data_IF_127396922399
#
_entry.id   IF_127396922399
#
_cell.length_a   1.000
_cell.length_b   1.000
_cell.length_c   1.000
_cell.angle_alpha   90.00
_cell.angle_beta   90.00
_cell.angle_gamma   90.00
#
_symmetry.space_group_name_H-M   'P 1'
#
loop_
_entity.id
_entity.type
_entity.pdbx_description
1 polymer ?
#
# COMPACT_ATOMS: atom_id res chain seq x y z
N UNK A 1 -0.42 41.80 -23.52
CA UNK A 1 -1.29 40.30 -22.79
C UNK A 1 -1.41 38.99 -23.89
N UNK A 2 -0.80 37.84 -24.24
CA UNK A 2 -1.97 37.26 -24.96
C UNK A 2 -1.99 35.89 -24.05
N UNK A 3 -3.29 35.74 -23.59
CA UNK A 3 -3.83 34.33 -23.52
C UNK A 3 -3.88 33.56 -24.38
N UNK A 4 -2.79 31.89 -24.23
CA UNK A 4 -2.66 31.32 -25.16
C UNK A 4 -4.09 30.08 -25.01
N UNK A 5 -5.14 29.78 -25.44
CA UNK A 5 -6.23 28.81 -24.80
C UNK A 5 -5.51 27.61 -25.55
N UNK A 6 -5.09 26.81 -24.60
CA UNK A 6 -4.74 25.67 -25.53
C UNK A 6 -6.02 24.35 -25.34
N UNK A 7 -6.81 24.32 -24.62
CA UNK A 7 -8.50 23.61 -24.85
C UNK A 7 -9.43 24.49 -24.23
N UNK A 8 -10.46 23.62 -24.87
CA UNK A 8 -12.13 24.45 -24.40
C UNK A 8 -12.13 24.29 -22.72
N UNK A 9 -11.61 23.88 -21.75
CA UNK A 9 -11.46 23.55 -20.58
C UNK A 9 -10.44 24.33 -19.57
N UNK A 10 -9.49 24.33 -20.16
CA UNK A 10 -8.21 25.03 -19.96
C UNK A 10 -7.43 26.45 -20.03
N UNK A 11 -7.15 27.44 -19.91
CA UNK A 11 -6.74 28.95 -20.63
C UNK A 11 -5.51 28.73 -18.85
N UNK A 12 -4.43 29.07 -19.58
CA UNK A 12 -2.91 29.14 -19.23
C UNK A 12 -2.55 30.59 -19.37
N UNK A 13 -2.66 31.78 -18.31
CA UNK A 13 -1.84 32.91 -18.19
C UNK A 13 -0.58 32.69 -17.54
N UNK A 14 0.86 32.79 -18.63
CA UNK A 14 1.74 32.55 -18.16
C UNK A 14 2.39 34.46 -17.92
N UNK A 15 2.81 35.01 -16.52
CA UNK A 15 2.62 36.10 -16.32
C UNK A 15 4.12 35.93 -15.85
N UNK A 16 5.41 36.76 -16.81
CA UNK A 16 6.69 36.39 -16.50
C UNK A 16 7.33 38.03 -15.31
N UNK A 17 7.52 37.68 -14.50
CA UNK A 17 7.76 38.55 -13.29
C UNK A 17 9.10 38.83 -12.89
N UNK A 18 9.59 40.06 -13.32
CA UNK A 18 10.73 40.11 -12.51
C UNK A 18 11.21 39.99 -10.96
N UNK A 19 12.32 39.21 -11.15
CA UNK A 19 12.99 38.92 -9.31
C UNK A 19 12.73 39.96 -8.35
N UNK A 20 11.93 40.38 -7.24
CA UNK A 20 11.65 41.19 -6.69
C UNK A 20 12.78 42.05 -5.65
N UNK A 21 14.00 41.34 -6.10
CA UNK A 21 15.11 41.96 -5.16
C UNK A 21 15.64 43.27 -5.48
N UNK A 22 15.18 43.92 -4.32
CA UNK A 22 15.79 45.27 -3.80
C UNK A 22 14.01 46.03 -3.51
N UNK A 23 12.95 45.78 -3.66
CA UNK A 23 11.67 46.37 -3.63
C UNK A 23 10.91 45.98 -2.21
N UNK A 24 11.68 45.25 -1.33
CA UNK A 24 11.04 44.48 0.09
C UNK A 24 10.61 45.26 0.84
N UNK A 25 11.15 46.79 1.07
CA UNK A 25 10.25 47.68 1.53
C UNK A 25 9.22 48.96 0.73
N UNK A 26 8.86 48.16 -0.09
CA UNK A 26 7.87 49.12 -0.86
C UNK A 26 6.51 48.88 -0.41
N UNK A 27 5.63 49.90 -0.63
CA UNK A 27 4.17 49.60 -0.20
C UNK A 27 3.38 49.10 -1.39
N UNK A 28 3.27 48.14 -2.05
CA UNK A 28 3.01 48.27 -3.40
C UNK A 28 1.73 47.16 -2.92
N UNK A 29 0.71 47.47 -3.76
CA UNK A 29 -0.45 46.41 -3.81
C UNK A 29 -0.33 45.12 -4.57
N UNK A 30 0.40 45.03 -5.45
CA UNK A 30 1.01 43.97 -6.63
C UNK A 30 1.88 43.09 -5.90
N UNK A 31 3.09 44.04 -5.18
CA UNK A 31 3.98 43.12 -4.23
C UNK A 31 3.08 41.95 -3.02
N UNK A 32 2.61 42.58 -2.30
CA UNK A 32 1.61 41.97 -1.34
C UNK A 32 1.12 41.12 -2.05
N UNK A 33 0.29 41.26 -3.24
CA UNK A 33 -0.05 39.44 -4.21
C UNK A 33 1.21 38.30 -4.19
N UNK A 34 2.27 39.11 -5.01
CA UNK A 34 3.35 38.32 -4.99
C UNK A 34 4.05 37.56 -3.64
N UNK A 35 3.72 38.25 -2.72
CA UNK A 35 4.36 37.44 -1.43
C UNK A 35 3.28 35.99 -1.10
N UNK A 36 1.84 36.61 -1.48
CA UNK A 36 0.94 35.86 -1.40
C UNK A 36 0.82 34.26 -1.93
N UNK A 37 0.93 34.42 -3.14
CA UNK A 37 1.32 33.68 -4.40
C UNK A 37 2.98 32.69 -4.08
N UNK A 38 3.84 33.65 -3.66
CA UNK A 38 4.86 33.07 -3.46
C UNK A 38 4.89 31.88 -2.12
N UNK A 39 4.56 32.38 -0.54
CA UNK A 39 4.15 31.83 0.19
C UNK A 39 2.77 32.60 0.80
N UNK A 40 1.34 32.23 1.11
CA UNK A 40 0.22 32.84 1.30
C UNK A 40 0.30 32.90 2.97
N UNK A 41 1.03 31.70 3.97
CA UNK A 41 1.46 32.45 5.45
C UNK A 41 2.71 32.49 5.75
N UNK A 42 3.63 33.65 4.35
CA UNK A 42 4.15 34.62 5.57
C UNK A 42 4.09 35.68 6.19
N UNK A 43 4.97 35.66 6.59
CA UNK A 43 4.99 37.12 7.99
C UNK A 43 4.08 38.23 6.81
N UNK A 44 4.81 38.85 6.22
CA UNK A 44 4.27 39.86 5.53
C UNK A 44 3.04 39.54 5.10
N UNK A 45 2.22 38.74 4.35
CA UNK A 45 1.09 38.13 4.26
C UNK A 45 0.18 38.27 5.02
N UNK A 46 0.82 37.26 6.39
CA UNK A 46 0.17 38.02 7.86
C UNK A 46 -0.26 39.47 7.82
N UNK A 47 0.53 39.89 8.39
CA UNK A 47 0.24 41.49 8.48
C UNK A 47 -0.46 42.63 7.56
N UNK A 48 -0.27 42.12 5.97
CA UNK A 48 -1.20 42.68 5.24
C UNK A 48 -2.98 41.58 5.43
N UNK A 49 -3.00 41.19 5.74
CA UNK A 49 -4.63 41.00 5.91
C UNK A 49 -5.57 41.67 7.06
N UNK A 50 -4.39 42.07 8.17
CA UNK A 50 -5.39 43.75 8.44
C UNK A 50 -5.51 44.77 7.41
N UNK A 51 -4.57 45.01 6.70
CA UNK A 51 -4.72 45.91 5.84
C UNK A 51 -5.44 45.80 5.07
N UNK A 52 -5.25 45.08 4.30
CA UNK A 52 -5.58 44.52 3.24
C UNK A 52 -6.59 43.49 2.63
N UNK A 53 -8.41 43.69 2.58
CA UNK A 53 -9.18 42.86 2.10
C UNK A 53 -9.05 41.77 1.25
N UNK A 54 -8.54 42.19 -0.08
CA UNK A 54 -8.66 41.05 -1.22
C UNK A 54 -7.68 40.04 -0.64
N UNK A 55 -6.53 40.66 0.36
CA UNK A 55 -5.49 39.29 0.63
C UNK A 55 -5.95 38.55 1.56
N UNK A 56 -6.41 39.22 2.48
CA UNK A 56 -7.92 38.53 3.69
C UNK A 56 -8.58 37.58 3.47
N UNK A 57 -9.83 38.06 2.13
CA UNK A 57 -10.74 37.26 1.76
C UNK A 57 -9.90 36.04 0.57
N UNK A 58 -8.91 36.29 0.15
CA UNK A 58 -8.25 35.36 -0.67
C UNK A 58 -7.71 33.77 0.52
N UNK A 59 -7.11 34.53 1.42
CA UNK A 59 -6.18 33.64 2.43
C UNK A 59 -7.34 32.59 3.04
N UNK A 60 -8.45 33.43 3.87
CA UNK A 60 -9.70 32.90 3.35
C UNK A 60 -10.30 31.95 3.33
N UNK A 61 -10.32 32.03 1.99
CA UNK A 61 -10.85 30.72 0.77
C UNK A 61 -9.60 29.69 0.37
N UNK A 62 -8.60 30.06 0.62
CA UNK A 62 -7.64 29.00 0.34
C UNK A 62 -7.50 27.97 1.41
N UNK A 63 -7.82 28.46 2.87
CA UNK A 63 -7.74 28.12 4.26
C UNK A 63 -8.66 27.33 3.78
N UNK A 64 -10.17 27.20 3.81
CA UNK A 64 -11.20 26.72 3.21
C UNK A 64 -11.60 25.25 1.86
N UNK A 65 -10.60 25.93 1.45
CA UNK A 65 -10.28 24.66 0.23
C UNK A 65 -9.51 23.73 0.81
N UNK A 66 -8.47 24.16 1.56
CA UNK A 66 -6.99 23.10 1.82
C UNK A 66 -7.42 22.43 2.95
N UNK A 67 -8.58 23.23 3.96
CA UNK A 67 -9.50 22.33 5.24
C UNK A 67 -9.99 20.86 4.66
N UNK A 68 -10.65 21.44 3.70
CA UNK A 68 -11.62 19.98 2.59
C UNK A 68 -10.75 19.00 2.08
N UNK A 69 -9.64 19.56 1.75
CA UNK A 69 -8.56 18.54 0.76
C UNK A 69 -7.61 17.83 2.50
N UNK A 70 -7.23 18.46 3.61
CA UNK A 70 -6.72 17.82 4.79
C UNK A 70 -7.43 16.66 4.74
N UNK A 71 -8.94 17.14 5.08
CA UNK A 71 -9.88 16.57 5.97
C UNK A 71 -9.96 14.95 5.32
N UNK A 72 -9.92 15.11 3.84
CA UNK A 72 -10.43 13.81 2.86
C UNK A 72 -9.22 13.51 2.97
N UNK A 73 -7.69 13.87 2.71
CA UNK A 73 -6.66 12.96 3.04
C UNK A 73 -6.66 12.26 4.47
N UNK A 74 -6.86 12.87 5.44
CA UNK A 74 -6.89 12.17 7.05
C UNK A 74 -7.76 11.17 7.07
N UNK A 75 -9.08 10.75 6.12
CA UNK A 75 -10.08 10.22 6.01
C UNK A 75 -9.60 9.18 5.28
N UNK A 76 -9.03 8.55 4.00
CA UNK A 76 -8.55 8.37 3.15
C UNK A 76 -6.51 7.44 3.56
N UNK A 77 -6.33 8.08 3.96
CA UNK A 77 -5.02 7.42 5.11
C UNK A 77 -5.64 6.37 6.03
N UNK A 78 -6.55 7.09 7.17
CA UNK A 78 -7.23 6.07 8.33
C UNK A 78 -7.46 5.08 7.57
N UNK A 79 -8.46 4.78 6.40
CA UNK A 79 -8.85 4.40 5.56
C UNK A 79 -8.22 2.98 5.49
N UNK A 80 -7.26 3.83 4.53
CA UNK A 80 -5.78 2.69 4.33
C UNK A 80 -4.94 2.30 5.22
N UNK A 81 -5.54 2.84 6.45
CA UNK A 81 -4.70 1.94 7.64
C UNK A 81 -5.53 0.49 7.69
N UNK A 82 -6.85 0.61 8.06
CA UNK A 82 -7.57 -0.36 8.47
C UNK A 82 -7.80 -1.20 7.32
N UNK A 83 -7.44 -0.85 5.73
CA UNK A 83 -7.47 -1.77 5.23
C UNK A 83 -6.26 -2.76 4.89
N UNK A 84 -5.43 -2.20 5.40
CA UNK A 84 -3.88 -2.69 5.37
C UNK A 84 -3.71 -3.38 6.30
N UNK A 85 -4.21 -3.35 7.62
CA UNK A 85 -4.47 -3.91 8.95
C UNK A 85 -5.07 -5.34 8.73
N UNK A 86 -6.56 -5.37 8.54
CA UNK A 86 -7.58 -6.37 7.50
C UNK A 86 -6.44 -7.27 6.83
N UNK A 87 -5.78 -6.90 5.48
CA UNK A 87 -4.95 -7.91 4.55
C UNK A 87 -3.69 -8.47 5.06
N UNK A 88 -3.09 -7.91 6.11
CA UNK A 88 -1.74 -8.43 7.26
C UNK A 88 -2.64 -9.57 7.49
N UNK A 89 -3.43 -9.25 8.54
CA UNK A 89 -4.30 -10.36 9.39
C UNK A 89 -4.80 -11.43 8.67
N UNK A 90 -5.72 -11.37 6.83
CA UNK A 90 -6.19 -12.66 6.39
C UNK A 90 -4.83 -12.79 5.80
N UNK A 91 -3.79 -12.60 5.32
CA UNK A 91 -2.60 -13.22 4.93
C UNK A 91 -2.33 -14.10 5.72
N UNK A 92 -1.53 -13.32 6.94
CA UNK A 92 -1.21 -14.61 8.22
C UNK A 92 -2.33 -15.74 8.43
N UNK A 93 -3.36 -15.60 8.54
CA UNK A 93 -3.89 -16.81 8.40
C UNK A 93 -4.03 -18.00 7.16
N UNK A 94 -3.96 -16.99 6.34
CA UNK A 94 -3.59 -17.91 5.14
C UNK A 94 -2.46 -18.82 5.40
N UNK A 95 -1.34 -18.11 5.18
CA UNK A 95 0.00 -18.62 5.00
C UNK A 95 -0.08 -19.54 6.64
N UNK A 96 -0.66 -19.57 7.96
CA UNK A 96 -0.62 -20.09 8.40
C UNK A 96 -1.48 -21.82 8.58
N UNK A 97 -2.47 -21.52 7.49
CA UNK A 97 -2.77 -22.94 7.06
C UNK A 97 -2.36 -23.53 6.37
N UNK A 98 -1.29 -22.85 5.30
CA UNK A 98 -0.84 -23.23 3.95
C UNK A 98 0.68 -23.91 4.73
N UNK A 99 1.15 -23.06 5.82
CA UNK A 99 2.31 -23.74 6.26
C UNK A 99 1.81 -25.13 7.15
N UNK A 100 0.65 -25.26 8.01
CA UNK A 100 0.12 -26.81 8.30
C UNK A 100 -0.06 -27.25 7.73
N UNK A 101 -0.70 -27.54 6.22
CA UNK A 101 -0.55 -28.15 5.47
C UNK A 101 0.46 -28.78 4.80
N UNK A 102 1.12 -28.18 4.84
CA UNK A 102 2.37 -28.46 4.52
C UNK A 102 3.39 -29.36 5.20
N UNK A 103 3.34 -29.01 6.57
CA UNK A 103 3.84 -29.74 7.45
C UNK A 103 2.84 -31.20 8.21
N UNK A 104 1.46 -30.94 7.39
CA UNK A 104 0.93 -32.23 7.60
C UNK A 104 1.39 -33.42 6.26
N UNK A 105 1.59 -32.71 4.79
CA UNK A 105 1.61 -33.62 3.86
C UNK A 105 3.40 -34.04 3.86
N UNK A 106 4.13 -33.28 4.78
CA UNK A 106 5.73 -33.61 4.47
C UNK A 106 5.89 -34.73 6.10
N UNK A 107 5.00 -34.85 6.99
CA UNK A 107 4.96 -35.72 8.07
C UNK A 107 4.35 -36.70 7.41
N UNK A 108 3.06 -36.71 6.46
CA UNK A 108 2.39 -38.32 5.79
C UNK A 108 3.51 -38.75 4.63
N UNK A 109 4.46 -38.19 3.94
CA UNK A 109 5.50 -38.41 2.83
C UNK A 109 6.14 -38.91 3.74
N UNK A 110 6.98 -38.66 4.91
CA UNK A 110 7.70 -39.39 5.87
C UNK A 110 7.40 -40.67 6.38
N UNK A 111 5.93 -40.85 6.95
CA UNK A 111 5.56 -41.95 7.53
C UNK A 111 5.17 -43.02 5.83
N UNK A 112 4.83 -42.57 5.11
CA UNK A 112 4.84 -43.84 4.32
C UNK A 112 6.16 -44.13 3.63
N UNK A 113 7.05 -42.97 3.82
CA UNK A 113 8.54 -43.86 3.24
C UNK A 113 8.98 -44.62 4.46
N UNK A 114 8.76 -44.68 5.86
CA UNK A 114 8.85 -45.56 6.68
C UNK A 114 8.09 -46.62 6.75
N UNK A 115 6.79 -46.40 6.44
CA UNK A 115 6.05 -47.88 5.99
C UNK A 115 6.33 -48.89 4.99
N UNK A 116 6.94 -48.24 3.55
CA UNK A 116 7.36 -48.67 2.62
C UNK A 116 8.94 -49.10 3.16
N UNK A 117 9.87 -48.65 3.50
CA UNK A 117 10.98 -48.82 4.04
C UNK A 117 10.67 -51.07 5.02
N UNK A 118 9.75 -50.47 5.55
CA UNK A 118 9.22 -52.07 6.53
C UNK A 118 9.10 -53.21 6.06
N UNK A 119 8.33 -52.46 4.96
CA UNK A 119 6.92 -53.57 4.32
C UNK A 119 8.47 -53.95 3.05
N UNK A 120 9.69 -53.87 2.55
CA UNK A 120 10.82 -54.24 2.03
C UNK A 120 11.26 -55.40 2.52
N UNK A 121 11.95 -54.58 4.31
CA UNK A 121 12.33 -55.65 4.84
C UNK A 121 11.51 -56.64 4.76
N UNK A 122 9.99 -56.49 4.92
CA UNK A 122 8.84 -57.69 5.56
C UNK A 122 9.27 -58.99 4.17
N UNK A 123 9.19 -58.39 2.70
CA UNK A 123 9.57 -59.01 2.06
C UNK A 123 10.76 -59.92 1.55
N UNK A 124 12.10 -59.08 2.05
CA UNK A 124 13.09 -59.63 2.29
C UNK A 124 13.30 -61.30 2.94
N UNK A 125 12.37 -60.98 4.14
CA UNK A 125 12.00 -62.07 5.33
C UNK A 125 11.12 -62.87 4.81
N UNK A 126 10.75 -62.78 3.36
CA UNK A 126 9.73 -63.93 3.08
C UNK A 126 7.88 -63.85 3.48
N UNK A 127 7.87 -62.84 4.03
CA UNK A 127 6.59 -62.62 4.81
C UNK A 127 5.63 -62.38 3.18
N UNK A 128 4.66 -63.51 3.54
CA UNK A 128 3.19 -63.53 2.95
C UNK A 128 3.09 -62.20 2.59
N UNK A 129 2.65 -61.63 1.09
CA UNK A 129 1.85 -60.89 0.49
C UNK A 129 0.81 -59.66 0.96
N UNK A 130 0.22 -61.17 1.72
CA UNK A 130 -1.40 -60.81 2.02
C UNK A 130 -1.05 -60.04 3.83
N UNK A 131 -0.09 -61.21 4.09
CA UNK A 131 -0.06 -60.55 5.98
C UNK A 131 0.87 -59.21 5.50
N UNK A 132 1.61 -58.79 4.68
CA UNK A 132 1.93 -57.22 4.64
C UNK A 132 1.16 -56.49 4.26
N UNK A 133 0.03 -56.27 3.50
CA UNK A 133 -1.05 -55.32 3.24
C UNK A 133 -1.80 -54.91 4.20
N UNK A 134 -2.27 -56.46 5.17
CA UNK A 134 -2.82 -56.13 6.06
C UNK A 134 -2.79 -55.15 7.70
N UNK A 135 -1.09 -55.45 7.73
CA UNK A 135 -0.40 -55.08 8.82
C UNK A 135 0.12 -53.75 8.40
N UNK A 136 0.76 -53.21 7.38
CA UNK A 136 1.05 -52.03 6.51
C UNK A 136 0.35 -51.04 6.07
N UNK A 137 -1.34 -51.79 5.69
CA UNK A 137 -2.32 -50.82 4.78
C UNK A 137 -2.15 -50.74 3.85
N UNK A 138 -1.00 -51.03 3.08
CA UNK A 138 -0.72 -51.29 1.58
C UNK A 138 -1.83 -51.86 0.82
N UNK A 139 -1.62 -51.47 -0.55
CA UNK A 139 -2.24 -52.33 -1.38
C UNK A 139 -1.50 -53.67 -1.89
N UNK A 140 -2.08 -54.63 -2.81
CA UNK A 140 -1.15 -55.68 -3.29
C UNK A 140 -0.73 -55.26 -4.33
N UNK A 141 -0.89 -54.10 -5.23
CA UNK A 141 -0.29 -53.79 -6.40
C UNK A 141 1.19 -52.55 -6.17
N UNK A 142 0.72 -52.21 -4.90
CA UNK A 142 1.81 -51.29 -4.16
C UNK A 142 2.92 -51.98 -3.91
N UNK A 143 2.82 -53.17 -2.85
CA UNK A 143 3.45 -53.88 -2.66
C UNK A 143 4.51 -55.00 -3.62
N UNK A 144 3.81 -55.01 -4.91
CA UNK A 144 4.48 -55.74 -5.73
C UNK A 144 5.15 -54.38 -6.79
N UNK A 145 5.47 -53.43 -6.59
CA UNK A 145 5.88 -52.31 -7.21
C UNK A 145 6.89 -52.16 -6.76
N UNK A 146 7.37 -52.61 -4.86
CA UNK A 146 8.58 -52.50 -4.31
C UNK A 146 9.64 -54.20 -4.50
N UNK A 147 8.99 -54.89 -5.46
CA UNK A 147 9.79 -56.14 -5.34
C UNK A 147 10.63 -56.25 -6.96
#
# INVERSE_FOLDING_TARGET
TGGKILTDKLEIDIIELPKIKGREKEKDKLLDWLYFLENPKSERVTEKMGENKEIKEATEKLDSLSEDERMQRIADLRLKAIMDEKAIYAKGLEDGKRKREEELQEKIAEMEERIETIAKKMLEQKIDKKIIAGLTGMTLEEIEKLN
#
